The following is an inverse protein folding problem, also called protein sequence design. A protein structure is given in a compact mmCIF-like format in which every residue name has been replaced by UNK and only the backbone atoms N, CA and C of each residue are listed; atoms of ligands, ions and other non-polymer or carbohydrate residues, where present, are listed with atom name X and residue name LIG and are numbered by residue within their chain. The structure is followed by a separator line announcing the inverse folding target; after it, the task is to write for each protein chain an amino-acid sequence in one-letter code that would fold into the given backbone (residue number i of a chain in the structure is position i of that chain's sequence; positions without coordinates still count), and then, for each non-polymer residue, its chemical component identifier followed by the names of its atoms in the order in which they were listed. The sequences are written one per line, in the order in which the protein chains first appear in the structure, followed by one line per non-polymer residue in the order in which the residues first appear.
data_IF_315237973291
#
_entry.id   IF_315237973291
#
_cell.length_a   1.000
_cell.length_b   1.000
_cell.length_c   1.000
_cell.angle_alpha   90.00
_cell.angle_beta   90.00
_cell.angle_gamma   90.00
#
_symmetry.space_group_name_H-M   'P 1'
#
loop_
_entity.id
_entity.type
_entity.pdbx_description
1 polymer ?
#
# COMPACT_ATOMS: atom_id res chain seq x y z
N UNK A 1 18.42 -21.09 -10.06
CA UNK A 1 19.02 -20.76 -11.54
C UNK A 1 18.07 -20.01 -12.18
N UNK A 2 16.91 -21.01 -11.98
CA UNK A 2 15.36 -20.56 -12.59
C UNK A 2 14.87 -19.33 -11.81
N UNK A 3 14.95 -19.20 -10.44
CA UNK A 3 14.11 -18.67 -9.92
C UNK A 3 14.93 -17.41 -9.54
N UNK A 4 16.60 -17.37 -9.80
CA UNK A 4 17.13 -15.97 -9.62
C UNK A 4 16.53 -15.46 -11.02
N UNK A 5 16.92 -15.98 -12.15
CA UNK A 5 15.98 -15.31 -13.77
C UNK A 5 14.65 -14.01 -13.22
N UNK A 6 14.07 -15.71 -12.59
CA UNK A 6 12.47 -15.05 -12.48
C UNK A 6 12.71 -14.09 -11.82
N UNK A 7 13.07 -13.98 -10.85
CA UNK A 7 13.16 -12.55 -10.15
C UNK A 7 13.84 -10.89 -10.22
N UNK A 8 14.96 -11.42 -11.33
CA UNK A 8 15.71 -10.61 -11.77
C UNK A 8 14.54 -9.79 -13.04
N UNK A 9 13.75 -10.98 -13.59
CA UNK A 9 12.81 -10.40 -14.97
C UNK A 9 11.72 -9.51 -14.09
N UNK A 10 11.34 -9.95 -13.01
CA UNK A 10 10.25 -9.12 -12.00
C UNK A 10 10.57 -7.89 -12.08
N UNK A 11 12.18 -7.91 -11.06
CA UNK A 11 12.68 -6.52 -11.16
C UNK A 11 12.33 -5.50 -12.03
N UNK A 12 13.02 -6.45 -13.44
CA UNK A 12 13.05 -5.35 -14.38
C UNK A 12 11.90 -4.48 -15.18
N UNK A 13 10.63 -5.50 -15.29
CA UNK A 13 9.65 -5.15 -15.47
C UNK A 13 8.70 -4.44 -14.68
N UNK A 14 9.12 -4.22 -13.29
CA UNK A 14 8.64 -3.41 -12.39
C UNK A 14 9.91 -1.89 -12.51
N UNK A 15 10.53 -1.98 -12.94
CA UNK A 15 11.37 -0.46 -13.10
C UNK A 15 10.95 0.28 -14.21
N UNK A 16 10.68 -0.96 -15.47
CA UNK A 16 10.40 -0.27 -16.62
C UNK A 16 8.54 0.25 -16.60
N UNK A 17 7.99 -0.19 -15.65
CA UNK A 17 6.36 -0.11 -15.66
C UNK A 17 6.27 1.18 -14.87
N UNK A 18 7.49 1.18 -13.70
CA UNK A 18 7.66 2.57 -13.10
C UNK A 18 8.14 4.03 -13.69
N UNK A 19 8.55 3.44 -14.60
CA UNK A 19 9.29 4.46 -15.49
C UNK A 19 8.16 5.04 -16.56
N UNK A 20 7.49 4.18 -17.23
CA UNK A 20 6.03 4.90 -17.72
C UNK A 20 4.87 5.09 -17.51
N UNK A 21 5.10 4.49 -16.37
CA UNK A 21 3.91 5.76 -15.06
C UNK A 21 4.64 6.77 -15.03
N UNK A 22 5.49 7.24 -14.89
CA UNK A 22 6.05 8.55 -14.32
C UNK A 22 5.43 9.24 -15.75
N UNK A 23 5.73 8.90 -17.06
CA UNK A 23 6.09 9.56 -17.86
C UNK A 23 4.28 9.47 -18.32
N UNK A 24 3.69 8.86 -18.20
CA UNK A 24 2.17 9.00 -18.77
C UNK A 24 1.30 9.63 -17.05
N UNK A 25 2.10 9.75 -16.21
CA UNK A 25 0.80 10.80 -15.27
C UNK A 25 1.51 12.21 -15.54
N UNK A 26 3.05 12.29 -16.19
CA UNK A 26 3.38 13.69 -16.69
C UNK A 26 2.56 14.49 -17.41
N UNK A 27 2.41 13.33 -18.63
CA UNK A 27 1.51 13.56 -20.08
C UNK A 27 0.18 14.04 -19.64
N UNK A 28 -0.74 13.37 -18.82
CA UNK A 28 -2.27 13.43 -18.62
C UNK A 28 -2.14 14.74 -17.04
N UNK A 29 -1.06 15.29 -16.82
CA UNK A 29 -0.81 16.02 -15.58
C UNK A 29 -1.64 15.81 -14.47
N UNK A 30 -1.46 14.39 -14.56
CA UNK A 30 -1.33 13.72 -12.85
C UNK A 30 -0.58 13.80 -11.98
N UNK A 31 -0.28 14.66 -11.53
CA UNK A 31 0.97 15.76 -10.87
C UNK A 31 0.07 16.04 -9.70
N UNK A 32 0.79 16.07 -8.34
CA UNK A 32 0.97 16.45 -7.11
C UNK A 32 0.88 18.05 -7.06
N UNK A 33 -0.47 18.75 -6.67
CA UNK A 33 -0.53 20.49 -6.89
C UNK A 33 0.28 21.04 -5.92
N UNK A 34 1.40 20.29 -5.18
CA UNK A 34 2.29 21.20 -3.73
C UNK A 34 2.01 21.55 -3.25
N UNK A 35 0.50 22.10 -2.83
CA UNK A 35 0.13 22.37 -1.76
C UNK A 35 -0.65 21.80 -0.55
N UNK A 36 0.23 22.67 0.57
CA UNK A 36 0.32 21.96 1.83
C UNK A 36 1.87 21.44 2.46
N UNK A 37 1.97 21.05 3.05
CA UNK A 37 3.32 21.09 4.00
C UNK A 37 4.42 20.45 3.08
N UNK A 38 4.18 19.76 1.78
CA UNK A 38 5.51 19.60 1.30
C UNK A 38 5.49 20.79 -0.15
N UNK A 39 5.23 22.59 0.85
CA UNK A 39 5.81 23.53 0.06
C UNK A 39 7.15 24.00 -0.16
N UNK A 40 7.33 23.24 1.26
CA UNK A 40 8.59 23.54 1.80
C UNK A 40 9.52 23.05 1.46
N UNK A 41 9.53 22.04 0.56
CA UNK A 41 10.38 21.24 -0.76
C UNK A 41 10.64 21.57 -2.17
N UNK A 42 9.56 22.52 -2.39
CA UNK A 42 10.01 22.92 -3.81
C UNK A 42 9.67 22.07 -4.90
N UNK A 43 8.72 20.70 -4.27
CA UNK A 43 8.55 19.50 -4.97
C UNK A 43 7.54 19.85 -6.06
N UNK A 44 7.27 20.55 -6.77
CA UNK A 44 5.94 21.15 -7.74
C UNK A 44 6.04 19.76 -8.83
N UNK A 45 4.99 19.50 -9.13
CA UNK A 45 5.15 18.83 -10.57
C UNK A 45 5.06 16.85 -9.84
N UNK A 46 5.32 16.67 -8.65
CA UNK A 46 5.95 15.18 -8.43
C UNK A 46 4.58 14.13 -9.38
N UNK A 47 4.87 13.39 -10.25
CA UNK A 47 3.72 12.11 -10.63
C UNK A 47 3.14 11.22 -9.73
N UNK A 48 1.87 11.31 -9.60
CA UNK A 48 0.85 10.65 -8.36
C UNK A 48 0.89 8.82 -8.67
N UNK A 49 1.97 8.72 -9.09
CA UNK A 49 2.63 6.84 -9.88
C UNK A 49 2.43 5.98 -9.08
N UNK A 50 3.02 6.04 -7.62
CA UNK A 50 3.19 5.51 -7.19
C UNK A 50 2.08 4.58 -6.36
N UNK A 51 0.98 5.20 -6.16
CA UNK A 51 0.00 4.15 -5.88
C UNK A 51 -0.35 3.25 -6.87
N UNK A 52 -0.72 3.89 -8.11
CA UNK A 52 -0.98 3.34 -9.67
C UNK A 52 0.33 1.84 -9.65
N UNK A 53 1.15 1.98 -9.33
CA UNK A 53 2.25 1.21 -9.72
C UNK A 53 2.14 0.08 -8.54
N UNK A 54 2.22 0.39 -7.24
CA UNK A 54 1.75 -0.43 -5.93
C UNK A 54 0.23 -1.43 -6.77
N UNK A 55 -0.62 -0.83 -7.18
CA UNK A 55 -1.84 -1.57 -7.49
C UNK A 55 -1.73 -2.18 -8.77
N UNK A 56 -0.81 -1.99 -9.65
CA UNK A 56 -0.54 -3.12 -10.53
C UNK A 56 0.43 -4.12 -10.59
N UNK A 57 1.28 -3.81 -9.50
CA UNK A 57 2.68 -4.88 -8.98
C UNK A 57 1.59 -5.90 -7.92
N UNK A 58 0.86 -5.23 -7.15
CA UNK A 58 0.03 -5.94 -6.35
C UNK A 58 -0.80 -7.03 -7.06
N UNK A 59 -1.92 -6.48 -8.21
CA UNK A 59 -2.39 -7.29 -8.67
C UNK A 59 -2.05 -8.30 -9.49
N UNK A 60 -0.64 -8.08 -10.35
CA UNK A 60 -0.02 -9.08 -10.79
C UNK A 60 0.40 -10.11 -10.16
N UNK A 61 1.07 -10.22 -8.78
CA UNK A 61 1.11 -10.91 -7.92
C UNK A 61 0.15 -12.00 -7.38
N UNK A 62 -1.20 -10.99 -7.21
CA UNK A 62 -2.03 -12.35 -6.89
C UNK A 62 -2.89 -13.15 -7.91
N UNK A 63 -2.72 -12.48 -9.33
CA UNK A 63 -3.16 -13.03 -10.15
C UNK A 63 -2.43 -14.54 -10.38
N UNK A 64 -0.83 -14.14 -9.96
CA UNK A 64 -0.41 -15.57 -10.69
C UNK A 64 -0.75 -16.50 -8.89
N UNK A 65 -0.94 -16.47 -8.39
CA UNK A 65 -0.89 -17.03 -6.99
C UNK A 65 -2.50 -17.44 -6.49
N UNK A 66 -3.32 -17.14 -7.46
CA UNK A 66 -4.92 -17.66 -7.40
C UNK A 66 -5.46 -17.41 -5.69
N UNK A 67 -4.86 -16.58 -5.18
CA UNK A 67 -5.20 -15.85 -3.65
C UNK A 67 -6.23 -13.80 -4.27
N UNK A 68 -6.94 -13.87 -5.11
CA UNK A 68 -7.93 -12.81 -5.29
C UNK A 68 -8.76 -12.98 -4.50
N UNK A 69 -8.85 -12.39 -3.02
CA UNK A 69 -9.97 -11.53 -2.47
C UNK A 69 -10.47 -10.78 -3.33
N UNK A 70 -11.57 -10.51 -4.29
CA UNK A 70 -12.62 -9.30 -5.01
C UNK A 70 -12.69 -8.09 -4.01
N UNK A 71 -12.86 -8.64 -2.66
CA UNK A 71 -13.36 -7.43 -1.87
C UNK A 71 -11.97 -6.93 -1.75
N UNK A 72 -11.19 -7.23 -1.17
CA UNK A 72 -9.83 -6.97 -0.75
C UNK A 72 -9.14 -5.76 -2.17
N UNK A 73 -9.10 -6.60 -3.52
CA UNK A 73 -8.92 -6.02 -4.47
C UNK A 73 -9.73 -4.94 -4.66
N UNK A 74 -11.05 -4.47 -4.67
CA UNK A 74 -12.21 -3.37 -4.68
C UNK A 74 -11.88 -2.42 -3.58
N UNK A 75 -11.92 -2.88 -2.46
CA UNK A 75 -10.84 -2.14 -1.52
C UNK A 75 -10.00 -0.64 -1.68
N UNK A 76 -9.03 -1.77 -2.00
CA UNK A 76 -7.75 -1.29 -2.16
C UNK A 76 -7.54 -0.15 -3.81
N UNK A 77 -8.53 -0.65 -4.54
CA UNK A 77 -8.86 0.21 -6.20
C UNK A 77 -9.19 1.25 -5.05
N UNK A 78 -10.66 1.30 -4.30
CA UNK A 78 -11.27 2.56 -4.23
C UNK A 78 -10.68 3.32 -3.35
N UNK A 79 -9.98 3.04 -2.07
CA UNK A 79 -9.22 3.59 -1.52
C UNK A 79 -7.82 4.43 -2.14
N UNK A 80 -6.92 3.69 -3.33
CA UNK A 80 -6.34 4.49 -4.00
C UNK A 80 -6.79 5.75 -5.06
N UNK A 81 -7.86 5.44 -5.56
CA UNK A 81 -8.97 6.39 -6.35
C UNK A 81 -9.30 7.57 -4.97
N UNK A 82 -9.58 7.16 -3.75
CA UNK A 82 -9.56 8.69 -3.41
C UNK A 82 -8.19 9.35 -2.83
N UNK A 83 -7.15 8.50 -2.50
CA UNK A 83 -5.90 9.21 -2.10
C UNK A 83 -5.42 10.10 -3.17
N UNK A 84 -5.71 9.79 -4.83
CA UNK A 84 -5.81 10.15 -6.04
C UNK A 84 -6.44 11.37 -6.19
N UNK A 85 -7.88 11.49 -6.10
CA UNK A 85 -8.83 12.87 -5.73
C UNK A 85 -8.57 13.78 -4.61
N UNK A 86 -7.64 13.01 -3.45
CA UNK A 86 -7.12 14.12 -1.89
C UNK A 86 -6.61 15.10 -2.87
N UNK A 87 -4.73 14.38 -3.72
CA UNK A 87 -3.65 14.87 -3.57
C UNK A 87 -4.34 15.58 -5.06
N UNK A 88 -5.31 15.36 -5.36
CA UNK A 88 -5.58 16.44 -6.49
C UNK A 88 -6.32 18.02 -6.34
N UNK A 89 -6.67 17.90 -4.80
CA UNK A 89 -7.20 19.14 -4.40
C UNK A 89 -8.83 19.30 -3.95
N UNK A 90 -9.13 17.86 -5.14
CA UNK A 90 -10.69 17.68 -4.85
C UNK A 90 -11.82 17.72 -3.83
N UNK A 91 -10.93 17.10 -2.81
CA UNK A 91 -11.23 16.93 -1.34
C UNK A 91 -10.46 17.96 -0.72
N UNK A 92 -11.28 18.92 -0.65
CA UNK A 92 -10.89 19.79 0.45
C UNK A 92 -10.55 20.03 2.02
N UNK A 93 -11.25 19.06 2.57
CA UNK A 93 -11.23 18.70 3.92
C UNK A 93 -10.98 17.71 4.21
N UNK A 94 -9.75 17.60 4.87
CA UNK A 94 -8.96 16.05 5.50
C UNK A 94 -10.23 15.24 6.21
N UNK A 95 -11.18 15.98 6.79
CA UNK A 95 -12.00 15.14 7.71
C UNK A 95 -12.96 14.30 6.58
N UNK A 96 -13.60 14.86 5.36
CA UNK A 96 -13.99 14.10 4.15
C UNK A 96 -13.21 12.79 4.00
N UNK A 97 -12.18 13.24 3.83
CA UNK A 97 -11.17 11.72 3.18
C UNK A 97 -11.21 10.98 4.28
N UNK A 98 -11.05 11.17 5.68
CA UNK A 98 -11.09 10.43 6.49
C UNK A 98 -12.55 9.54 6.82
N UNK A 99 -13.68 10.63 6.79
CA UNK A 99 -15.00 10.05 6.84
C UNK A 99 -14.97 8.61 5.50
N UNK A 100 -14.57 9.09 4.47
CA UNK A 100 -15.19 7.89 3.54
C UNK A 100 -14.35 7.12 3.43
N UNK A 101 -13.23 6.82 4.01
CA UNK A 101 -11.88 5.60 4.58
C UNK A 101 -12.86 5.03 5.41
N UNK A 102 -13.35 5.68 6.32
CA UNK A 102 -14.17 4.96 7.77
C UNK A 102 -14.82 4.06 6.90
N UNK A 103 -15.78 4.07 5.97
CA UNK A 103 -17.17 3.84 5.27
C UNK A 103 -16.27 2.61 4.69
N UNK A 104 -15.12 2.90 3.83
CA UNK A 104 -14.53 1.54 2.77
C UNK A 104 -14.27 0.42 3.82
N UNK A 105 -13.79 0.90 5.06
CA UNK A 105 -12.98 -0.18 5.46
C UNK A 105 -14.11 -0.79 6.91
N UNK A 106 -15.05 -0.06 7.09
CA UNK A 106 -15.85 -0.84 7.44
C UNK A 106 -16.91 -1.93 6.76
N UNK A 107 -17.29 -1.49 5.73
CA UNK A 107 -18.07 -2.27 4.64
C UNK A 107 -16.79 -3.35 4.27
N UNK A 108 -15.77 -3.13 3.71
CA UNK A 108 -14.55 -4.51 3.18
C UNK A 108 -15.00 -5.30 4.73
N UNK A 109 -15.01 -5.32 5.51
CA UNK A 109 -14.52 -5.82 6.61
C UNK A 109 -15.46 -6.74 7.12
N UNK A 110 -16.64 -5.70 6.65
CA UNK A 110 -18.04 -6.25 7.01
C UNK A 110 -18.22 -7.39 5.51
N UNK A 111 -18.25 -7.45 4.55
CA UNK A 111 -17.60 -8.55 3.53
C UNK A 111 -16.69 -9.43 3.71
N UNK A 112 -15.73 -9.24 3.92
CA UNK A 112 -14.62 -9.71 4.30
C UNK A 112 -14.37 -10.41 5.38
N UNK A 113 -14.98 -11.11 6.45
CA UNK A 113 -14.72 -11.33 8.22
C UNK A 113 -13.15 -12.42 7.84
N UNK A 114 -12.68 -12.68 7.08
CA UNK A 114 -11.21 -13.76 7.09
C UNK A 114 -10.42 -12.32 7.88
N UNK A 115 -10.55 -11.40 7.24
CA UNK A 115 -9.82 -10.04 7.93
C UNK A 115 -9.73 -9.37 9.04
N UNK A 116 -10.85 -9.76 10.00
CA UNK A 116 -10.66 -9.32 11.21
C UNK A 116 -9.84 -9.93 12.43
N UNK A 117 -9.48 -8.98 13.10
CA UNK A 117 -8.73 -9.38 14.34
C UNK A 117 -9.23 -10.40 15.37
N UNK A 118 -8.92 -11.20 15.55
CA UNK A 118 -9.21 -12.80 15.68
C UNK A 118 -9.01 -12.63 17.79
N UNK A 119 -7.62 -12.46 17.72
CA UNK A 119 -6.89 -12.29 19.50
C UNK A 119 -6.05 -11.42 19.45
N UNK A 120 -5.93 -10.14 20.57
CA UNK A 120 -4.71 -9.62 20.49
C UNK A 120 -3.97 -9.99 21.85
N UNK A 121 -3.94 -10.89 22.21
CA UNK A 121 -3.07 -11.55 23.60
C UNK A 121 -3.58 -10.75 24.54
N UNK A 122 -4.49 -9.38 24.89
CA UNK A 122 -4.88 -8.95 25.36
C UNK A 122 -6.47 -8.94 26.07
N UNK A 123 -6.36 -9.45 27.32
CA UNK A 123 -7.50 -9.91 27.84
C UNK A 123 -9.23 -9.13 27.76
N UNK A 124 -8.90 -7.98 28.00
CA UNK A 124 -9.74 -7.14 27.91
C UNK A 124 -10.18 -7.14 26.50
N UNK A 125 -9.20 -6.19 25.58
CA UNK A 125 -9.61 -6.29 24.46
C UNK A 125 -10.15 -7.87 23.57
N UNK A 126 -9.58 -9.01 24.41
CA UNK A 126 -9.97 -10.25 23.59
C UNK A 126 -11.67 -10.58 23.98
N UNK A 127 -11.55 -9.69 24.80
CA UNK A 127 -13.02 -10.28 25.65
C UNK A 127 -13.97 -9.62 24.68
N UNK A 128 -13.61 -8.12 24.33
CA UNK A 128 -15.15 -7.55 23.10
C UNK A 128 -15.01 -8.18 21.95
N UNK A 129 -13.29 -8.45 21.15
CA UNK A 129 -13.69 -8.87 20.14
C UNK A 129 -14.00 -9.93 19.64
N UNK A 130 -15.17 -11.35 20.71
CA UNK A 130 -15.90 -12.17 20.90
C UNK A 130 -17.37 -11.34 19.95
N UNK A 131 -17.40 -9.98 20.84
CA UNK A 131 -18.66 -9.52 19.66
C UNK A 131 -17.91 -9.25 18.13
N UNK A 132 -18.67 -10.12 16.95
CA UNK A 132 -18.25 -9.34 15.76
C UNK A 132 -18.14 -8.32 15.53
N UNK A 133 -19.50 -6.98 15.91
CA UNK A 133 -19.32 -5.85 15.70
C UNK A 133 -17.98 -4.84 16.28
N UNK A 134 -18.04 -5.48 17.40
CA UNK A 134 -16.33 -5.00 18.03
C UNK A 134 -15.40 -5.14 17.47
N UNK A 135 -15.20 -6.72 17.15
CA UNK A 135 -14.49 -6.53 15.94
C UNK A 135 -13.78 -6.21 14.63
N UNK A 136 -15.38 -5.95 13.73
CA UNK A 136 -14.78 -4.67 12.96
C UNK A 136 -14.18 -3.81 13.34
N UNK A 137 -15.18 -2.84 14.46
CA UNK A 137 -14.76 -1.59 14.53
C UNK A 137 -13.17 -1.30 14.81
N UNK A 138 -13.18 -2.27 15.85
CA UNK A 138 -11.64 -2.47 16.28
C UNK A 138 -10.77 -2.31 15.36
N UNK A 139 -11.03 -3.32 14.17
CA UNK A 139 -10.36 -3.65 13.49
C UNK A 139 -9.38 -2.64 12.57
N UNK A 140 -11.40 -2.08 11.49
CA UNK A 140 -11.07 -0.68 11.36
C UNK A 140 -9.91 0.38 11.92
N UNK A 141 -10.41 0.29 12.53
CA UNK A 141 -9.68 1.50 13.82
C UNK A 141 -8.23 1.25 13.66
N UNK A 142 -7.47 0.11 13.28
CA UNK A 142 -6.27 -0.66 13.81
C UNK A 142 -5.52 0.07 11.56
N UNK A 143 -6.46 -0.80 10.89
CA UNK A 143 -6.83 -0.37 9.58
C UNK A 143 -6.27 1.28 8.93
N UNK A 144 -7.34 2.00 9.37
CA UNK A 144 -7.03 3.32 9.52
C UNK A 144 -6.03 4.43 10.32
N UNK A 145 -5.51 3.80 11.54
CA UNK A 145 -3.91 4.01 11.76
C UNK A 145 -3.14 3.31 11.24
N UNK A 146 -3.07 2.98 10.46
CA UNK A 146 -1.83 2.14 9.65
C UNK A 146 -1.79 3.29 8.30
N UNK A 147 -2.97 3.22 7.64
CA UNK A 147 -3.54 4.35 6.85
C UNK A 147 -2.54 5.63 6.38
N UNK A 148 -3.12 6.60 7.57
CA UNK A 148 -2.95 7.27 8.00
C UNK A 148 -2.09 7.65 8.91
N UNK A 149 -1.13 6.98 9.33
CA UNK A 149 0.03 6.85 10.25
C UNK A 149 1.07 6.68 9.34
N UNK A 150 1.25 5.71 7.77
CA UNK A 150 1.98 5.88 6.76
C UNK A 150 1.95 7.22 5.99
N UNK A 151 0.84 7.94 5.93
CA UNK A 151 0.86 9.48 5.67
C UNK A 151 1.12 10.66 6.26
N UNK A 152 1.60 10.10 7.89
CA UNK A 152 2.38 11.20 8.44
C UNK A 152 3.75 11.30 8.14
N UNK A 153 4.20 9.79 8.15
CA UNK A 153 5.26 9.48 8.06
C UNK A 153 5.78 10.15 6.78
N UNK A 154 5.04 10.12 5.47
CA UNK A 154 5.64 10.46 4.36
C UNK A 154 5.89 11.87 4.12
N UNK A 155 5.51 12.16 4.97
CA UNK A 155 5.85 13.70 4.79
C UNK A 155 7.63 13.72 4.86
N UNK A 156 8.68 13.29 4.53
CA UNK A 156 9.88 13.47 4.58
C UNK A 156 9.82 11.90 2.89
N UNK A 157 11.01 12.11 1.92
CA UNK A 157 10.74 11.30 1.03
C UNK A 157 11.38 9.99 1.54
N UNK A 158 10.63 9.18 0.69
CA UNK A 158 10.38 7.45 0.65
C UNK A 158 10.53 6.92 2.36
N UNK A 159 10.10 7.79 3.64
CA UNK A 159 9.93 6.93 4.74
C UNK A 159 8.83 6.28 4.82
N UNK A 160 7.89 6.61 4.13
CA UNK A 160 6.87 5.42 4.06
C UNK A 160 6.98 3.83 3.12
N UNK A 161 8.17 4.20 2.67
CA UNK A 161 8.46 3.14 1.37
C UNK A 161 8.72 2.61 2.31
N UNK A 162 9.91 2.80 2.80
CA UNK A 162 11.33 2.49 3.56
C UNK A 162 10.83 1.39 4.96
N UNK A 163 9.73 2.36 5.64
CA UNK A 163 8.57 1.48 6.58
C UNK A 163 8.03 0.35 6.80
N UNK A 164 7.68 0.53 5.27
CA UNK A 164 6.38 -0.59 4.35
C UNK A 164 7.78 -1.65 3.74
N UNK A 165 8.83 -1.58 3.68
CA UNK A 165 10.07 -2.78 3.33
C UNK A 165 10.06 -3.14 4.56
N UNK A 166 10.69 -2.08 5.28
CA UNK A 166 11.01 -2.97 7.08
C UNK A 166 10.47 -3.89 7.68
N UNK A 167 8.60 -3.71 7.28
CA UNK A 167 7.79 -4.44 7.94
C UNK A 167 7.32 -5.55 6.79
N UNK A 168 7.46 -5.75 5.49
CA UNK A 168 7.34 -6.59 4.83
C UNK A 168 8.74 -7.67 5.04
N UNK A 169 10.15 -7.55 5.29
CA UNK A 169 10.92 -8.48 5.63
C UNK A 169 11.01 -8.71 6.72
N UNK A 170 10.07 -7.79 7.85
CA UNK A 170 10.03 -8.59 9.47
C UNK A 170 8.92 -10.05 9.56
N UNK A 171 7.79 -9.33 7.68
CA UNK A 171 6.49 -10.35 7.93
C UNK A 171 7.59 -11.83 7.31
N UNK A 172 8.40 -11.31 6.38
CA UNK A 172 8.91 -13.20 5.98
C UNK A 172 9.77 -13.25 7.00
N UNK A 173 11.08 -12.50 7.88
CA UNK A 173 11.27 -13.34 8.84
C UNK A 173 10.71 -14.34 9.66
N UNK A 174 9.41 -14.01 9.65
CA UNK A 174 8.37 -14.58 10.95
C UNK A 174 8.02 -15.90 10.12
N UNK A 175 7.62 -15.38 8.87
CA UNK A 175 6.83 -16.60 8.08
C UNK A 175 7.60 -17.45 8.25
N UNK A 176 9.15 -17.33 7.42
CA UNK A 176 10.66 -18.08 7.41
C UNK A 176 10.40 -19.62 8.40
N UNK A 177 9.96 -18.49 9.93
CA UNK A 177 10.57 -18.90 11.00
C UNK A 177 9.01 -20.09 11.45
N UNK A 178 7.98 -19.99 11.12
CA UNK A 178 6.78 -20.54 10.89
C UNK A 178 6.60 -21.62 9.84
N UNK A 179 5.79 -22.81 10.13
CA UNK A 179 5.36 -23.73 9.56
C UNK A 179 4.85 -23.42 7.87
N UNK A 180 4.52 -22.43 8.26
CA UNK A 180 3.83 -21.89 7.12
C UNK A 180 4.34 -22.24 5.18
N UNK A 181 3.93 -22.20 4.27
CA UNK A 181 4.02 -22.87 3.14
C UNK A 181 5.26 -22.17 2.16
N UNK A 182 6.39 -22.69 1.69
CA UNK A 182 6.99 -22.18 0.64
C UNK A 182 6.41 -21.03 -0.49
N UNK A 183 5.35 -21.35 -0.69
CA UNK A 183 4.61 -20.45 -1.72
C UNK A 183 4.31 -18.73 -0.92
N UNK A 184 4.23 -18.75 0.47
CA UNK A 184 4.14 -17.30 1.28
C UNK A 184 5.19 -16.61 1.06
N UNK A 185 6.45 -17.52 0.92
CA UNK A 185 7.91 -17.13 1.39
C UNK A 185 8.38 -16.05 -0.44
N UNK A 186 7.86 -16.88 -1.24
CA UNK A 186 7.97 -16.09 -2.82
C UNK A 186 7.30 -15.10 -3.21
N UNK A 187 5.89 -14.88 -2.56
CA UNK A 187 5.02 -13.70 -2.36
C UNK A 187 5.86 -12.34 -2.03
N UNK A 188 6.32 -12.55 -0.70
CA UNK A 188 6.98 -11.50 0.04
C UNK A 188 8.32 -10.72 -0.54
N UNK A 189 8.87 -12.08 -1.29
CA UNK A 189 10.18 -11.96 -1.87
C UNK A 189 10.01 -11.24 -3.14
N UNK A 190 8.99 -11.15 -3.54
CA UNK A 190 8.83 -10.31 -5.10
C UNK A 190 7.69 -9.35 -4.52
N UNK A 191 7.40 -8.93 -3.70
CA UNK A 191 6.86 -7.90 -3.02
C UNK A 191 7.81 -6.37 -2.53
N UNK A 192 8.55 -7.34 -2.00
CA UNK A 192 9.84 -6.70 -1.48
C UNK A 192 10.70 -6.14 -2.65
N UNK A 193 11.01 -6.93 -3.96
CA UNK A 193 11.29 -6.92 -5.26
C UNK A 193 10.75 -5.47 -5.71
N UNK A 194 9.55 -5.55 -6.14
CA UNK A 194 9.22 -4.68 -6.42
C UNK A 194 9.06 -3.00 -5.76
N UNK A 195 9.26 -3.07 -4.43
CA UNK A 195 9.45 -1.57 -3.72
C UNK A 195 10.81 -1.28 -4.11
N UNK A 196 11.90 -1.95 -4.47
CA UNK A 196 12.99 -1.85 -4.88
C UNK A 196 13.03 -0.21 -5.59
N UNK A 197 12.34 -0.85 -7.08
CA UNK A 197 12.95 0.53 -8.19
C UNK A 197 12.17 1.71 -7.69
N UNK A 198 11.04 1.56 -7.05
CA UNK A 198 10.56 2.80 -6.21
C UNK A 198 10.94 3.45 -5.31
N UNK A 199 11.52 3.04 -4.53
CA UNK A 199 12.52 3.29 -3.56
C UNK A 199 13.91 4.23 -4.51
N UNK A 200 14.77 3.15 -5.26
CA UNK A 200 15.91 4.05 -5.93
C UNK A 200 15.50 4.64 -6.54
N UNK A 201 14.10 5.25 -7.39
CA UNK A 201 13.91 6.51 -7.97
C UNK A 201 13.67 7.54 -6.72
N UNK A 202 13.04 7.26 -5.88
CA UNK A 202 12.80 8.63 -5.01
C UNK A 202 14.01 9.16 -4.09
N UNK A 203 14.91 7.85 -3.58
CA UNK A 203 16.08 8.16 -3.10
C UNK A 203 16.85 9.38 -3.76
N UNK A 204 17.33 8.77 -5.32
CA UNK A 204 18.10 9.87 -6.17
C UNK A 204 17.32 11.02 -7.16
N UNK A 205 16.35 11.26 -6.11
CA UNK A 205 15.37 12.35 -7.31
C UNK A 205 15.37 11.78 -8.31
N UNK A 206 15.46 10.41 -8.82
CA UNK A 206 15.18 10.07 -10.41
C UNK A 206 13.70 10.47 -10.89
N UNK A 207 13.30 11.44 -10.49
CA UNK A 207 11.95 12.51 -11.31
C UNK A 207 12.42 12.36 -12.92
N UNK A 208 12.30 11.01 -13.19
CA UNK A 208 13.50 11.16 -14.84
C UNK A 208 12.60 11.54 -15.47
N UNK A 209 12.86 12.56 -16.33
CA UNK A 209 12.04 12.25 -18.22
C UNK A 209 10.76 13.24 -18.42
#
# INVERSE_FOLDING_TARGET
MIENLFLYIVFLIGFLSLVILNYFCKKVKLVDSGKGIQKIKSLKGVPLSGGIYFLISYSFVIYNFEYLDIYFAITITVLLILGIISDLDILKKPSNKFIVQIIIVILFLFFSENYLVKKTSVFLIDYFIANKYFSILFTSFCILICINGNNFIDGTNSNALLNSLIINIIFLLVVKNSSLREFEDLYFVIYIILHIPFIITNLFNLNFL
#
